data_IF_456213559059
#
_entry.id   IF_456213559059
#
_cell.length_a   1.000
_cell.length_b   1.000
_cell.length_c   1.000
_cell.angle_alpha   90.00
_cell.angle_beta   90.00
_cell.angle_gamma   90.00
#
_symmetry.space_group_name_H-M   'P 1'
#
loop_
_entity.id
_entity.type
_entity.pdbx_description
1 polymer ?
#
# COMPACT_ATOMS: atom_id res chain seq x y z
N UNK A 1 -3.05 2.20 7.84
CA UNK A 1 -2.20 1.97 6.97
C UNK A 1 -1.84 1.05 6.05
N UNK A 2 -1.28 -0.05 6.28
CA UNK A 2 -0.35 -1.57 6.16
C UNK A 2 -1.45 -1.99 4.95
N UNK A 3 -2.76 -2.37 5.74
CA UNK A 3 -3.99 -2.83 5.30
C UNK A 3 -4.70 -2.54 4.59
N UNK A 4 -4.51 -0.77 4.70
CA UNK A 4 -5.35 -0.67 3.12
C UNK A 4 -4.40 -0.18 1.83
N UNK A 5 -3.04 -0.10 2.03
CA UNK A 5 -2.61 0.22 0.77
C UNK A 5 -2.68 -1.65 0.31
N UNK A 6 -2.16 -2.52 0.91
CA UNK A 6 -2.26 -4.27 0.53
C UNK A 6 -3.84 -4.59 0.22
N UNK A 7 -4.76 -4.29 0.47
CA UNK A 7 -6.01 -4.57 -0.52
C UNK A 7 -6.44 -3.64 -1.74
N UNK A 8 -5.51 -2.74 -1.38
CA UNK A 8 -6.07 -1.77 -2.67
C UNK A 8 -4.75 -1.63 -3.78
N UNK A 9 -3.68 -2.48 -3.55
CA UNK A 9 -2.48 -2.54 -4.32
C UNK A 9 -1.79 -3.87 -4.87
N UNK A 10 -2.40 -4.95 -4.12
CA UNK A 10 -2.15 -6.50 -4.43
C UNK A 10 -3.95 -7.17 -4.92
N UNK A 11 -3.02 -7.68 -5.96
CA UNK A 11 -3.89 -8.69 -6.57
C UNK A 11 -3.91 -10.11 -6.08
N UNK A 12 -5.44 -10.56 -5.36
CA UNK A 12 -5.77 -11.73 -4.65
C UNK A 12 -6.38 -12.77 -5.81
N UNK A 13 -5.52 -14.06 -5.90
CA UNK A 13 -5.26 -15.24 -6.64
C UNK A 13 -6.30 -16.15 -6.13
N UNK A 14 -7.63 -15.97 -6.37
CA UNK A 14 -8.69 -16.99 -6.26
C UNK A 14 -7.86 -18.41 -7.14
N UNK A 15 -7.76 -19.51 -5.68
CA UNK A 15 -7.70 -20.88 -6.06
C UNK A 15 -8.40 -21.28 -6.71
N UNK A 16 -10.10 -20.97 -6.73
CA UNK A 16 -11.36 -21.49 -7.25
C UNK A 16 -11.14 -21.28 -8.58
N UNK A 17 -10.82 -20.22 -8.96
CA UNK A 17 -10.98 -19.48 -10.34
C UNK A 17 -9.28 -19.08 -10.81
N UNK A 18 -8.43 -20.22 -11.26
CA UNK A 18 -7.58 -19.36 -11.58
C UNK A 18 -7.19 -18.78 -12.75
N UNK A 19 -7.58 -18.91 -13.94
CA UNK A 19 -7.84 -17.93 -14.84
C UNK A 19 -8.51 -16.99 -14.93
N UNK A 20 -9.01 -16.15 -13.51
CA UNK A 20 -9.50 -14.92 -13.79
C UNK A 20 -9.17 -13.63 -14.03
N UNK A 21 -9.78 -12.76 -14.94
CA UNK A 21 -8.54 -11.89 -15.13
C UNK A 21 -8.59 -10.67 -13.93
N UNK A 22 -7.39 -10.09 -13.62
CA UNK A 22 -6.93 -9.33 -12.43
C UNK A 22 -8.24 -8.46 -12.29
N UNK A 23 -8.28 -8.32 -10.88
CA UNK A 23 -9.34 -7.29 -11.05
C UNK A 23 -8.25 -5.85 -10.70
N UNK A 24 -8.89 -4.47 -11.59
CA UNK A 24 -8.24 -3.11 -11.32
C UNK A 24 -7.82 -3.10 -10.36
N UNK A 25 -6.56 -2.64 -10.33
CA UNK A 25 -6.39 -1.73 -8.43
C UNK A 25 -6.30 -0.38 -8.57
N UNK A 26 -6.74 0.32 -7.66
CA UNK A 26 -6.88 1.27 -7.22
C UNK A 26 -5.50 2.08 -7.25
N UNK A 27 -4.63 1.62 -6.35
CA UNK A 27 -3.18 1.64 -5.62
C UNK A 27 -2.26 1.28 -6.23
N UNK A 28 -0.94 1.38 -6.81
CA UNK A 28 0.25 1.01 -7.15
C UNK A 28 1.38 1.12 -5.59
N UNK A 29 1.57 0.12 -5.09
CA UNK A 29 2.87 0.43 -3.57
C UNK A 29 4.24 0.53 -4.38
N UNK A 30 4.02 2.37 -4.24
CA UNK A 30 5.74 2.30 -4.22
C UNK A 30 7.05 2.24 -2.95
N UNK A 31 6.41 2.21 -1.76
CA UNK A 31 7.72 1.44 -0.82
C UNK A 31 7.21 1.77 0.76
N UNK A 32 7.80 1.71 1.26
CA UNK A 32 8.20 1.93 2.56
C UNK A 32 9.69 2.38 3.39
N UNK A 33 9.57 3.79 4.36
CA UNK A 33 10.91 3.76 4.83
C UNK A 33 10.59 3.77 6.08
N UNK A 34 11.85 3.62 7.04
CA UNK A 34 12.20 3.65 8.05
C UNK A 34 13.06 4.92 8.69
N UNK A 35 13.01 5.44 9.94
CA UNK A 35 13.73 6.62 10.17
C UNK A 35 14.95 5.82 10.41
N UNK A 36 16.31 6.33 9.79
CA UNK A 36 18.03 5.50 10.38
C UNK A 36 18.20 5.87 11.37
N UNK A 37 19.59 5.48 11.93
CA UNK A 37 20.15 5.50 13.41
C UNK A 37 19.95 6.66 13.41
N UNK A 38 20.61 7.69 12.85
CA UNK A 38 20.93 9.14 13.02
C UNK A 38 19.82 9.87 13.78
N UNK A 39 18.66 9.78 12.35
CA UNK A 39 17.67 10.04 12.79
C UNK A 39 16.89 9.57 14.14
N UNK A 40 16.86 8.34 14.74
CA UNK A 40 16.46 8.13 15.79
C UNK A 40 17.27 8.36 16.95
N UNK A 41 18.56 8.64 16.95
CA UNK A 41 19.24 9.52 17.86
C UNK A 41 18.89 10.72 17.90
N UNK A 42 18.72 11.46 16.75
CA UNK A 42 19.06 12.81 17.23
C UNK A 42 16.75 13.25 17.58
N UNK A 43 15.77 12.54 16.80
CA UNK A 43 14.30 12.49 18.21
C UNK A 43 14.33 10.87 18.36
N UNK A 44 14.33 10.32 19.40
CA UNK A 44 14.14 9.07 19.87
C UNK A 44 12.05 8.96 19.83
N UNK A 45 11.18 9.93 19.60
CA UNK A 45 9.89 9.77 19.03
C UNK A 45 9.99 9.02 18.00
N UNK A 46 10.91 9.15 16.79
CA UNK A 46 10.54 9.10 15.96
C UNK A 46 11.04 7.27 15.61
N UNK A 47 11.61 6.50 16.97
CA UNK A 47 11.74 4.99 16.28
C UNK A 47 10.46 4.08 16.18
N UNK A 48 9.48 4.61 15.84
CA UNK A 48 8.09 3.68 15.42
C UNK A 48 8.06 3.84 14.02
N UNK A 49 8.34 5.22 13.31
CA UNK A 49 7.64 6.10 12.53
C UNK A 49 7.91 5.02 11.36
N UNK A 50 6.51 5.00 10.45
CA UNK A 50 6.95 4.32 9.26
C UNK A 50 6.35 5.01 8.07
N UNK A 51 6.83 5.36 7.18
CA UNK A 51 6.33 6.02 6.15
C UNK A 51 6.09 4.80 4.42
N UNK A 52 4.89 4.99 4.49
CA UNK A 52 4.55 4.32 3.26
C UNK A 52 3.67 4.83 2.60
N UNK A 53 4.25 4.74 1.17
CA UNK A 53 4.12 5.42 -0.12
C UNK A 53 3.11 4.78 -1.42
N UNK A 54 2.05 5.19 -1.35
CA UNK A 54 1.64 4.60 -2.60
C UNK A 54 0.73 6.03 -3.53
N UNK A 55 0.52 4.97 -4.77
CA UNK A 55 0.55 6.06 -6.00
C UNK A 55 -0.76 5.67 -6.39
N UNK A 56 -1.73 6.92 -6.57
CA UNK A 56 -3.17 6.10 -7.07
C UNK A 56 -3.21 6.21 -8.89
N UNK A 57 -3.95 5.18 -9.25
CA UNK A 57 -3.93 4.46 -10.56
C UNK A 57 -4.71 5.19 -11.46
N UNK A 58 -5.22 5.16 -12.87
CA UNK A 58 -6.00 5.69 -13.56
C UNK A 58 -7.48 5.02 -13.26
N UNK A 59 -7.45 4.12 -12.25
CA UNK A 59 -8.64 3.13 -12.47
C UNK A 59 -9.18 4.12 -11.77
N UNK A 60 -11.19 4.38 -12.26
CA UNK A 60 -11.85 5.51 -11.35
C UNK A 60 -12.35 4.89 -9.97
N UNK A 61 -12.76 5.83 -9.36
CA UNK A 61 -12.99 5.29 -7.66
C UNK A 61 -14.95 5.32 -8.16
N UNK A 62 -15.15 4.24 -8.09
CA UNK A 62 -16.89 4.10 -8.39
C UNK A 62 -17.27 4.72 -7.31
N UNK A 63 -18.48 5.50 -7.62
CA UNK A 63 -18.95 6.48 -6.25
C UNK A 63 -20.33 5.68 -6.13
N UNK A 64 -20.51 5.17 -4.98
CA UNK A 64 -21.73 4.40 -4.82
C UNK A 64 -23.11 5.61 -4.50
N UNK A 65 -23.63 5.43 -4.98
CA UNK A 65 -24.84 6.60 -5.05
C UNK A 65 -25.88 6.22 -3.99
#
# INVERSE_FOLDING_TARGET
>A
VKQFIARHAKEVFDRRTPFAAPSALLLKACGRVKPGAAEVAANPRARSAVMRVAERTAVPLETQA
#
